data_IF_974974481283
#
_entry.id   IF_974974481283
#
_cell.length_a   1.000
_cell.length_b   1.000
_cell.length_c   1.000
_cell.angle_alpha   90.00
_cell.angle_beta   90.00
_cell.angle_gamma   90.00
#
_symmetry.space_group_name_H-M   'P 1'
#
loop_
_entity.id
_entity.type
_entity.pdbx_description
1 polymer ?
#
# COMPACT_ATOMS: atom_id res chain seq x y z
N UNK A 1 41.59 3.43 -41.10
CA UNK A 1 41.31 4.92 -40.73
C UNK A 1 39.91 4.31 -39.10
N UNK A 2 40.40 5.31 -38.34
CA UNK A 2 39.82 5.14 -36.71
C UNK A 2 38.66 5.68 -37.50
N UNK A 3 37.50 5.60 -37.16
CA UNK A 3 35.98 6.29 -37.16
C UNK A 3 35.45 6.50 -36.20
N UNK A 4 35.45 5.89 -35.20
CA UNK A 4 34.71 6.19 -34.20
C UNK A 4 34.99 7.53 -33.36
N UNK A 5 35.66 8.73 -33.11
CA UNK A 5 35.80 9.62 -33.29
C UNK A 5 34.72 11.18 -34.09
N UNK A 6 34.66 10.45 -35.04
CA UNK A 6 33.12 11.12 -35.29
C UNK A 6 32.20 10.97 -35.66
N UNK A 7 31.56 9.67 -34.48
CA UNK A 7 30.49 9.31 -34.24
C UNK A 7 29.84 9.75 -32.85
N UNK A 8 28.82 10.01 -32.92
CA UNK A 8 28.39 10.57 -32.02
C UNK A 8 28.17 10.13 -30.32
N UNK A 9 28.12 8.51 -30.78
CA UNK A 9 27.69 7.54 -29.47
C UNK A 9 29.22 7.30 -29.11
N UNK A 10 30.12 7.62 -29.83
CA UNK A 10 31.79 7.10 -28.84
C UNK A 10 31.93 7.76 -27.73
N UNK A 11 31.67 6.47 -26.68
CA UNK A 11 31.77 7.71 -25.89
C UNK A 11 33.00 8.32 -25.13
N UNK A 12 34.57 8.20 -25.24
CA UNK A 12 35.30 8.68 -24.81
C UNK A 12 35.45 10.84 -25.74
N UNK A 13 34.13 10.83 -26.21
CA UNK A 13 33.82 12.24 -26.45
C UNK A 13 33.50 12.78 -25.53
N UNK A 14 34.05 14.11 -25.53
CA UNK A 14 34.21 15.17 -24.37
C UNK A 14 32.62 16.11 -24.07
N UNK A 15 31.69 15.51 -24.92
CA UNK A 15 30.37 15.75 -24.76
C UNK A 15 30.05 14.43 -24.52
N UNK A 16 30.11 13.56 -24.54
CA UNK A 16 29.29 12.19 -24.25
C UNK A 16 29.55 12.25 -22.84
N UNK A 17 31.29 12.48 -22.32
CA UNK A 17 31.45 12.23 -20.69
C UNK A 17 31.30 12.95 -20.09
N UNK A 18 30.83 14.43 -20.83
CA UNK A 18 30.09 15.54 -19.66
C UNK A 18 28.72 15.48 -19.55
N UNK A 19 28.02 14.59 -20.44
CA UNK A 19 26.45 14.06 -20.28
C UNK A 19 26.38 13.26 -19.29
N UNK A 20 27.23 12.17 -19.10
CA UNK A 20 27.62 10.62 -17.85
C UNK A 20 27.91 12.06 -16.22
N UNK A 21 28.83 12.49 -16.67
CA UNK A 21 28.90 13.24 -15.52
C UNK A 21 27.89 14.08 -15.07
N UNK A 22 26.71 15.18 -15.87
CA UNK A 22 25.66 15.56 -15.46
C UNK A 22 24.80 14.84 -14.85
N UNK A 23 24.85 13.36 -15.58
CA UNK A 23 23.64 12.09 -14.88
C UNK A 23 24.31 11.56 -13.79
N UNK A 24 25.36 11.51 -13.30
CA UNK A 24 26.16 11.09 -12.51
C UNK A 24 25.68 11.99 -11.28
N UNK A 25 25.88 13.53 -11.86
CA UNK A 25 25.67 14.56 -10.50
C UNK A 25 24.30 14.89 -9.80
N UNK A 26 23.61 14.61 -11.03
CA UNK A 26 21.96 14.52 -11.17
C UNK A 26 21.63 13.18 -9.93
N UNK A 27 21.88 12.66 -10.27
CA UNK A 27 21.72 11.18 -9.47
C UNK A 27 22.21 11.15 -7.96
N UNK A 28 23.99 11.99 -7.75
CA UNK A 28 24.14 12.47 -6.63
C UNK A 28 23.16 12.64 -6.10
N UNK A 29 23.12 14.40 -6.63
CA UNK A 29 22.29 15.47 -5.59
C UNK A 29 21.07 14.89 -5.51
N UNK A 30 20.27 14.02 -6.31
CA UNK A 30 19.01 13.48 -5.68
C UNK A 30 18.93 12.39 -4.86
N UNK A 31 20.13 11.81 -4.15
CA UNK A 31 20.25 11.19 -3.57
C UNK A 31 20.81 11.68 -2.10
N UNK A 32 21.50 13.11 -2.11
CA UNK A 32 21.70 13.75 -1.25
C UNK A 32 20.36 14.04 -0.69
N UNK A 33 19.79 14.97 -1.28
CA UNK A 33 18.38 15.95 -1.00
C UNK A 33 17.49 14.68 0.08
N UNK A 34 17.44 13.62 -0.66
CA UNK A 34 16.66 12.28 0.27
C UNK A 34 17.42 12.33 1.31
N UNK A 35 18.86 11.99 1.75
CA UNK A 35 19.50 11.98 2.77
C UNK A 35 19.23 13.24 3.87
N UNK A 36 19.11 14.38 3.44
CA UNK A 36 18.52 15.83 4.18
C UNK A 36 17.52 15.36 4.68
N UNK A 37 16.37 14.95 3.66
CA UNK A 37 14.92 14.89 4.15
C UNK A 37 14.88 14.07 5.07
N UNK A 38 15.73 13.25 5.08
CA UNK A 38 15.60 11.44 5.99
C UNK A 38 16.40 12.05 7.43
N UNK A 39 16.97 12.89 6.98
CA UNK A 39 18.29 13.22 8.52
C UNK A 39 16.94 14.52 9.36
N UNK A 40 16.40 15.43 8.77
CA UNK A 40 15.53 16.21 8.73
C UNK A 40 14.44 15.38 9.77
N UNK A 41 13.70 14.97 9.04
CA UNK A 41 12.33 14.26 9.64
C UNK A 41 12.94 12.91 11.10
N UNK A 42 14.31 12.65 10.86
CA UNK A 42 14.46 11.93 12.12
C UNK A 42 15.13 13.26 13.11
N UNK A 43 15.64 14.16 13.01
CA UNK A 43 15.66 15.16 13.87
C UNK A 43 14.31 15.81 14.32
N UNK A 44 13.53 16.20 13.36
CA UNK A 44 12.29 16.21 14.09
C UNK A 44 11.53 15.37 15.24
N UNK A 45 11.58 14.07 14.55
CA UNK A 45 11.13 12.91 15.53
C UNK A 45 11.61 13.16 16.93
N UNK A 46 12.99 13.74 17.00
CA UNK A 46 13.82 13.16 18.32
C UNK A 46 13.23 14.41 19.25
N UNK A 47 12.91 15.55 18.35
CA UNK A 47 12.47 16.60 19.25
C UNK A 47 11.07 16.47 19.42
N UNK A 48 10.22 15.64 18.93
CA UNK A 48 8.93 15.86 18.78
C UNK A 48 8.76 14.45 20.44
N UNK A 49 9.57 13.41 20.12
CA UNK A 49 9.77 12.21 21.55
C UNK A 49 10.38 13.29 22.83
N UNK A 50 10.90 14.06 22.33
CA UNK A 50 11.19 14.99 23.96
C UNK A 50 9.94 16.04 24.82
N UNK A 51 9.60 16.61 23.31
CA UNK A 51 8.45 17.31 23.62
C UNK A 51 7.36 16.65 24.33
N UNK A 52 7.13 15.19 23.32
CA UNK A 52 5.86 14.32 24.40
C UNK A 52 6.50 14.18 25.76
N UNK A 53 7.60 13.49 26.32
CA UNK A 53 8.31 12.99 27.59
C UNK A 53 8.22 14.21 28.28
N UNK A 54 8.50 15.79 28.02
CA UNK A 54 8.14 16.80 28.52
C UNK A 54 6.81 17.19 28.90
N UNK A 55 5.53 17.14 28.37
CA UNK A 55 4.42 17.42 28.92
C UNK A 55 3.78 15.83 29.14
N UNK A 56 4.36 15.07 29.32
CA UNK A 56 4.13 13.89 30.24
C UNK A 56 4.60 14.05 31.44
N UNK A 57 5.89 14.79 31.51
CA UNK A 57 6.18 15.05 33.03
C UNK A 57 5.30 16.30 33.41
N UNK A 58 4.92 17.12 33.29
CA UNK A 58 4.34 18.51 33.31
C UNK A 58 2.60 17.53 33.54
N UNK A 59 2.36 17.06 33.09
CA UNK A 59 0.97 16.27 33.50
C UNK A 59 1.16 15.92 34.77
N UNK A 60 1.50 14.78 35.15
CA UNK A 60 2.41 14.01 36.16
C UNK A 60 2.45 15.21 37.27
N UNK A 61 3.24 16.01 36.85
CA UNK A 61 3.84 17.44 38.25
C UNK A 61 2.25 17.95 38.71
N UNK A 62 1.49 18.36 37.48
CA UNK A 62 0.10 19.15 37.66
C UNK A 62 -1.17 18.27 38.50
N UNK A 63 -1.16 16.97 38.57
CA UNK A 63 -1.79 15.71 39.17
C UNK A 63 -0.90 15.68 40.60
N UNK A 64 0.44 15.60 40.67
CA UNK A 64 0.99 15.42 42.02
C UNK A 64 1.24 16.42 43.23
N UNK A 65 0.37 18.12 42.44
CA UNK A 65 0.80 19.21 42.72
C UNK A 65 -0.30 19.58 44.19
N UNK A 66 -1.01 18.51 44.47
CA UNK A 66 -2.23 18.87 45.68
C UNK A 66 -1.47 18.60 47.06
N UNK A 67 -0.55 17.62 47.44
CA UNK A 67 0.35 17.27 48.66
C UNK A 67 1.55 17.82 48.77
N UNK A 68 1.75 18.66 50.20
CA UNK A 68 3.68 19.09 49.66
C UNK A 68 3.54 19.87 49.27
N UNK A 69 2.96 22.02 49.92
CA UNK A 69 3.63 22.99 49.02
C UNK A 69 5.15 23.26 50.59
N UNK A 70 6.54 22.45 50.08
CA UNK A 70 7.50 23.45 50.67
C UNK A 70 9.31 22.94 50.33
N UNK A 71 9.64 23.62 49.98
CA UNK A 71 10.90 23.33 49.74
C UNK A 71 11.60 23.09 48.53
N UNK A 72 11.99 23.07 47.44
CA UNK A 72 13.32 22.95 46.74
C UNK A 72 12.66 24.05 45.39
N UNK A 73 13.40 25.15 45.50
CA UNK A 73 14.18 26.59 44.92
C UNK A 73 15.28 26.21 44.44
N UNK A 74 15.68 25.66 42.98
CA UNK A 74 17.35 26.52 42.66
C UNK A 74 18.18 26.13 43.07
N UNK A 75 18.67 24.83 42.30
CA UNK A 75 20.27 25.31 42.09
C UNK A 75 20.81 24.49 40.70
N UNK A 76 20.09 24.59 39.45
CA UNK A 76 20.66 24.22 38.45
C UNK A 76 21.14 25.57 37.62
N UNK A 77 22.44 26.22 38.33
CA UNK A 77 22.94 27.40 37.28
C UNK A 77 24.66 27.00 38.00
N UNK A 78 25.15 25.68 37.18
CA UNK A 78 26.73 25.90 36.92
C UNK A 78 27.11 24.31 36.69
N UNK A 79 27.50 24.27 35.11
CA UNK A 79 27.77 23.23 34.96
C UNK A 79 28.53 23.59 33.63
N UNK A 80 29.34 24.52 33.84
CA UNK A 80 30.84 24.80 33.00
C UNK A 80 31.90 23.62 33.60
N UNK A 81 32.36 22.90 32.06
CA UNK A 81 33.68 22.38 32.31
C UNK A 81 33.99 20.87 33.22
N UNK A 82 33.59 19.90 32.73
CA UNK A 82 35.27 18.90 32.82
C UNK A 82 34.96 17.72 32.01
N UNK A 83 36.17 17.60 31.12
CA UNK A 83 36.50 16.63 30.39
C UNK A 83 36.89 15.38 30.86
N UNK A 84 36.66 14.03 30.84
CA UNK A 84 36.47 12.87 31.07
C UNK A 84 35.94 11.84 30.74
N UNK A 85 37.19 10.94 29.78
CA UNK A 85 37.22 10.10 29.65
C UNK A 85 36.30 8.98 29.77
N UNK A 86 35.02 8.52 28.98
CA UNK A 86 34.29 6.73 29.03
C UNK A 86 35.25 5.63 28.87
N UNK A 87 35.76 5.06 29.37
CA UNK A 87 35.45 3.43 29.39
C UNK A 87 34.60 2.54 29.51
N UNK A 88 34.21 2.18 28.79
CA UNK A 88 32.99 1.32 28.59
C UNK A 88 32.84 0.04 29.54
N UNK A 89 32.37 0.14 30.46
CA UNK A 89 31.85 -1.19 31.10
C UNK A 89 30.55 -2.00 31.12
N UNK A 90 30.38 -2.79 30.18
CA UNK A 90 28.91 -3.89 29.82
C UNK A 90 29.36 -4.43 31.08
N UNK A 91 28.53 -4.52 31.84
CA UNK A 91 27.53 -5.27 32.87
C UNK A 91 26.60 -6.20 32.10
N UNK A 92 27.07 -7.12 31.72
CA UNK A 92 25.50 -8.39 30.76
C UNK A 92 25.03 -9.44 32.50
N UNK A 93 24.15 -9.41 32.44
CA UNK A 93 23.84 -9.99 33.95
C UNK A 93 22.62 -11.06 33.04
N UNK A 94 23.14 -12.43 33.36
CA UNK A 94 22.65 -13.45 32.72
C UNK A 94 21.72 -13.92 33.83
N UNK A 95 20.67 -13.98 33.80
CA UNK A 95 19.43 -15.10 34.73
C UNK A 95 19.87 -16.72 34.31
N UNK A 96 20.06 -17.51 34.59
CA UNK A 96 19.77 -18.87 34.31
C UNK A 96 18.89 -19.27 35.45
N UNK A 97 17.58 -19.83 35.17
CA UNK A 97 17.16 -20.55 35.80
C UNK A 97 16.69 -21.76 35.73
N UNK A 98 17.03 -23.39 36.46
CA UNK A 98 16.78 -24.83 36.04
C UNK A 98 16.60 -25.00 37.16
N UNK A 99 14.94 -25.90 37.07
CA UNK A 99 14.83 -26.36 37.99
C UNK A 99 13.40 -26.31 38.27
N UNK A 100 12.12 -27.08 37.64
CA UNK A 100 11.78 -28.92 38.52
C UNK A 100 10.25 -28.89 37.91
N UNK A 101 9.65 -29.75 37.09
CA UNK A 101 9.11 -30.23 37.12
C UNK A 101 8.20 -30.74 38.31
N UNK A 102 6.98 -31.06 38.37
CA UNK A 102 5.85 -31.87 38.84
C UNK A 102 4.07 -31.34 38.37
N UNK A 103 3.76 -31.99 37.88
CA UNK A 103 3.01 -33.41 38.16
C UNK A 103 1.58 -32.84 38.48
N UNK A 104 0.60 -33.62 37.62
CA UNK A 104 -0.92 -34.59 37.18
C UNK A 104 -2.28 -33.50 38.17
N UNK A 105 -3.17 -33.39 36.86
CA UNK A 105 -4.23 -34.12 37.55
C UNK A 105 -5.70 -33.03 36.98
N UNK A 106 -6.60 -33.29 36.66
CA UNK A 106 -7.69 -32.55 35.74
C UNK A 106 -9.17 -32.78 37.09
N UNK A 107 -9.56 -32.07 37.81
CA UNK A 107 -11.19 -31.91 38.22
C UNK A 107 -12.25 -31.14 37.52
N UNK A 108 -12.98 -31.94 37.52
CA UNK A 108 -14.20 -31.51 36.84
C UNK A 108 -14.91 -30.92 37.94
N UNK A 109 -15.52 -29.28 37.10
CA UNK A 109 -17.00 -28.83 36.98
C UNK A 109 -17.78 -28.68 38.08
N UNK A 110 -17.29 -27.96 39.04
CA UNK A 110 -18.80 -27.59 39.44
C UNK A 110 -19.74 -26.07 39.39
N UNK A 111 -20.60 -26.51 39.40
CA UNK A 111 -22.02 -25.07 39.67
C UNK A 111 -22.03 -24.14 38.84
N UNK A 112 -23.35 -24.35 37.55
CA UNK A 112 -24.13 -22.76 37.04
C UNK A 112 -24.67 -21.88 38.44
N UNK A 113 -24.27 -20.89 38.56
CA UNK A 113 -24.32 -19.74 39.93
C UNK A 113 -24.09 -18.48 38.92
N UNK A 114 -24.77 -17.30 38.19
CA UNK A 114 -24.34 -15.98 37.87
C UNK A 114 -23.04 -15.51 37.86
N UNK A 115 -22.21 -16.27 36.57
CA UNK A 115 -21.01 -15.80 36.52
C UNK A 115 -20.58 -14.40 36.85
N UNK A 116 -19.88 -14.47 38.37
CA UNK A 116 -19.53 -13.39 38.87
C UNK A 116 -18.35 -12.71 38.16
N UNK A 117 -18.48 -11.76 36.98
CA UNK A 117 -17.17 -11.21 36.39
C UNK A 117 -16.19 -10.79 36.99
N UNK A 118 -15.15 -11.63 36.90
CA UNK A 118 -13.61 -11.56 37.50
C UNK A 118 -13.72 -10.04 37.67
N UNK A 119 -13.55 -8.97 38.51
CA UNK A 119 -13.55 -7.62 38.88
C UNK A 119 -12.17 -7.60 37.81
N UNK A 120 -11.96 -7.09 36.59
CA UNK A 120 -10.87 -6.74 35.88
C UNK A 120 -10.40 -5.68 35.76
N UNK A 121 -9.80 -4.96 37.03
CA UNK A 121 -10.10 -3.25 37.36
C UNK A 121 -9.02 -2.83 36.07
N UNK A 122 -8.42 -3.68 35.15
CA UNK A 122 -7.64 -3.62 34.07
C UNK A 122 -8.16 -2.98 32.36
N UNK A 123 -9.89 -3.65 32.76
CA UNK A 123 -10.44 -3.82 31.60
C UNK A 123 -10.74 -2.47 31.01
N UNK A 124 -11.22 -1.51 32.06
CA UNK A 124 -11.53 -0.37 31.48
C UNK A 124 -10.36 0.33 30.40
N UNK A 125 -9.06 0.42 31.08
CA UNK A 125 -7.54 0.89 30.38
C UNK A 125 -7.02 0.01 29.52
N UNK A 126 -7.44 -1.86 29.19
CA UNK A 126 -7.11 -2.39 28.14
C UNK A 126 -8.19 -2.49 27.23
N UNK A 127 -9.62 -1.71 27.02
CA UNK A 127 -10.10 -1.30 26.38
C UNK A 127 -9.95 0.03 25.52
N UNK A 128 -9.47 1.22 26.57
CA UNK A 128 -9.04 2.45 26.45
C UNK A 128 -7.70 2.03 25.54
N UNK A 129 -6.58 1.59 25.50
CA UNK A 129 -5.56 1.09 25.01
C UNK A 129 -5.65 0.21 23.43
N UNK A 130 -6.92 -0.47 23.59
CA UNK A 130 -7.24 -1.16 21.97
C UNK A 130 -7.80 -0.42 21.49
N UNK A 131 -9.12 0.43 21.86
CA UNK A 131 -9.52 1.71 21.04
C UNK A 131 -8.74 2.63 20.72
N UNK A 132 -7.49 3.08 21.12
CA UNK A 132 -6.22 3.92 20.50
C UNK A 132 -4.82 3.66 19.50
N UNK A 133 -5.41 1.79 19.62
CA UNK A 133 -4.58 0.89 18.93
C UNK A 133 -5.66 0.47 17.55
N UNK A 134 -6.65 0.69 17.60
CA UNK A 134 -7.37 0.39 16.23
C UNK A 134 -7.62 1.13 15.27
N UNK A 135 -7.47 2.46 15.51
CA UNK A 135 -7.73 3.81 14.65
C UNK A 135 -6.19 3.89 13.75
N UNK A 136 -5.66 2.87 12.66
CA UNK A 136 -4.96 3.20 12.07
C UNK A 136 -4.96 4.35 11.12
N UNK A 137 -3.98 5.14 10.77
CA UNK A 137 -4.01 6.17 10.08
C UNK A 137 -4.42 5.98 8.74
N UNK A 138 -4.98 6.55 8.92
CA UNK A 138 -5.89 6.08 6.85
C UNK A 138 -4.70 6.53 5.99
N UNK A 139 -4.22 7.65 5.92
CA UNK A 139 -3.50 8.56 5.69
C UNK A 139 -2.30 7.51 4.85
N UNK A 140 -1.70 6.82 6.29
CA UNK A 140 -0.60 6.07 6.07
C UNK A 140 -1.05 4.54 5.03
N UNK A 141 -2.43 4.08 5.73
CA UNK A 141 -2.63 2.83 4.45
C UNK A 141 -2.69 3.19 3.14
N UNK A 142 -3.07 4.47 2.59
CA UNK A 142 -3.08 5.03 1.42
C UNK A 142 -1.97 5.08 1.20
N UNK A 143 -0.88 5.68 1.58
CA UNK A 143 0.37 5.86 1.44
C UNK A 143 1.33 4.76 0.88
N UNK A 144 1.08 3.94 1.81
CA UNK A 144 1.44 2.37 1.62
C UNK A 144 0.61 1.55 0.34
N UNK A 145 -0.48 2.29 0.26
CA UNK A 145 -1.10 1.27 -1.30
C UNK A 145 -0.69 1.76 -2.22
N UNK A 146 0.11 3.69 -2.40
CA UNK A 146 0.26 4.21 -3.77
C UNK A 146 1.88 3.72 -3.77
N UNK A 147 2.21 3.77 -2.41
CA UNK A 147 4.01 3.08 -2.76
C UNK A 147 4.12 1.73 -3.44
N UNK A 148 2.89 0.84 -2.93
CA UNK A 148 3.02 -0.53 -3.53
C UNK A 148 2.44 -0.56 -5.06
N UNK A 149 1.43 0.65 -4.84
CA UNK A 149 0.98 0.49 -6.51
C UNK A 149 2.14 1.24 -7.63
N UNK A 150 2.81 1.97 -6.99
CA UNK A 150 3.97 2.77 -7.75
C UNK A 150 5.10 1.81 -7.83
N UNK A 151 6.03 0.46 -7.11
CA UNK A 151 6.68 -0.18 -6.97
C UNK A 151 6.00 -1.43 -7.92
N UNK A 152 4.79 -1.64 -7.77
CA UNK A 152 3.97 -2.56 -8.80
C UNK A 152 4.07 -2.20 -10.23
N UNK A 153 3.77 -0.73 -10.46
CA UNK A 153 3.94 -0.24 -11.52
C UNK A 153 5.14 -0.11 -12.41
N UNK A 154 6.30 0.19 -11.56
CA UNK A 154 7.52 0.41 -11.87
C UNK A 154 8.76 -0.57 -11.63
N UNK A 155 7.60 -1.94 -11.50
CA UNK A 155 8.41 -3.51 -11.77
C UNK A 155 7.36 -4.01 -12.68
N UNK A 156 6.64 -3.49 -13.40
CA UNK A 156 5.80 -3.51 -14.26
C UNK A 156 4.46 -4.73 -14.15
N UNK A 157 4.45 -5.20 -12.60
CA UNK A 157 3.67 -6.57 -12.45
C UNK A 157 1.93 -5.52 -12.39
N UNK A 158 2.37 -3.92 -11.91
CA UNK A 158 0.91 -3.43 -12.55
C UNK A 158 1.19 -2.54 -13.97
N UNK A 159 1.51 -3.07 -14.81
CA UNK A 159 1.35 -2.42 -16.35
C UNK A 159 -0.40 -2.46 -16.20
N UNK A 160 -1.28 -1.33 -15.95
CA UNK A 160 -2.38 -0.70 -16.75
C UNK A 160 -2.30 -1.05 -17.95
N UNK A 161 -3.33 -1.99 -18.48
CA UNK A 161 -3.61 -2.01 -20.12
C UNK A 161 -3.98 -1.00 -20.90
N UNK A 162 -4.41 0.02 -20.24
CA UNK A 162 -4.97 1.11 -20.93
C UNK A 162 -4.49 2.51 -21.08
N UNK A 163 -3.40 2.76 -20.14
CA UNK A 163 -2.97 3.59 -19.79
C UNK A 163 -2.10 5.02 -21.57
N UNK A 164 -2.40 4.07 -22.03
CA UNK A 164 -2.01 4.29 -23.50
C UNK A 164 -2.76 4.66 -24.60
N UNK A 165 -3.58 4.30 -23.89
CA UNK A 165 -5.27 4.54 -24.98
C UNK A 165 -5.63 6.24 -25.40
N UNK A 166 -5.30 6.31 -26.41
CA UNK A 166 -5.99 7.83 -27.68
C UNK A 166 -7.31 8.24 -26.39
N UNK A 167 -8.33 7.39 -26.00
CA UNK A 167 -9.41 7.79 -25.40
C UNK A 167 -9.50 8.59 -24.05
N UNK A 168 -8.20 7.90 -23.15
CA UNK A 168 -7.77 8.88 -21.51
C UNK A 168 -6.34 9.62 -22.03
N UNK A 169 -5.81 10.01 -22.95
CA UNK A 169 -4.62 11.09 -23.42
C UNK A 169 -5.37 12.05 -24.39
N UNK A 170 -6.54 11.80 -25.08
CA UNK A 170 -7.39 13.07 -25.80
C UNK A 170 -6.50 13.51 -27.06
N UNK A 171 -5.54 12.43 -26.99
CA UNK A 171 -4.65 12.58 -28.14
C UNK A 171 -5.01 11.90 -29.59
N UNK A 172 -5.21 12.96 -30.80
CA UNK A 172 -6.13 12.60 -31.96
C UNK A 172 -4.81 11.96 -32.87
N UNK A 173 -4.90 10.67 -33.46
CA UNK A 173 -3.71 10.15 -33.72
C UNK A 173 -3.72 11.53 -35.17
N UNK A 174 -2.33 11.01 -36.12
CA UNK A 174 -2.22 12.27 -37.05
C UNK A 174 -3.18 11.75 -38.25
N UNK A 175 -3.32 10.83 -38.44
CA UNK A 175 -4.87 9.94 -39.39
C UNK A 175 -6.01 9.93 -39.02
N UNK A 176 -6.41 10.60 -38.07
CA UNK A 176 -7.93 11.05 -37.93
C UNK A 176 -7.69 12.60 -37.92
N UNK A 177 -6.56 13.07 -38.51
CA UNK A 177 -6.53 14.45 -38.80
C UNK A 177 -6.55 15.01 -40.68
N UNK A 178 -6.55 13.74 -40.98
CA UNK A 178 -6.22 13.56 -42.70
C UNK A 178 -7.63 13.76 -42.87
N UNK A 179 -8.00 15.11 -43.71
CA UNK A 179 -9.22 15.49 -43.95
C UNK A 179 -9.23 14.56 -45.30
N UNK A 180 -10.73 13.42 -45.28
CA UNK A 180 -11.01 12.62 -46.22
C UNK A 180 -11.08 13.09 -47.59
N UNK A 181 -10.87 13.41 -48.31
CA UNK A 181 -11.08 14.25 -49.83
C UNK A 181 -12.49 13.57 -50.05
N UNK A 182 -13.53 13.64 -49.94
CA UNK A 182 -14.88 13.67 -50.69
C UNK A 182 -14.17 13.24 -52.36
N UNK A 183 -14.94 12.34 -52.80
CA UNK A 183 -14.61 12.19 -54.24
C UNK A 183 -15.84 12.92 -54.49
N UNK A 184 -15.92 13.79 -55.21
CA UNK A 184 -16.70 15.37 -55.72
C UNK A 184 -17.71 14.40 -55.99
N UNK A 185 -19.24 14.93 -56.18
CA UNK A 185 -20.46 14.47 -56.29
C UNK A 185 -20.88 14.04 -57.87
N UNK A 186 -20.75 12.72 -58.11
CA UNK A 186 -21.07 12.34 -59.45
C UNK A 186 -22.83 12.43 -58.65
N UNK A 187 -23.35 13.13 -59.96
CA UNK A 187 -24.89 13.51 -59.83
C UNK A 187 -25.66 12.07 -59.55
N UNK A 188 -26.90 12.34 -58.85
CA UNK A 188 -27.91 11.58 -58.19
C UNK A 188 -28.37 10.33 -59.26
N UNK A 189 -28.25 9.54 -59.62
CA UNK A 189 -29.21 8.66 -60.00
C UNK A 189 -30.16 7.83 -59.34
N UNK A 190 -31.14 8.46 -59.50
CA UNK A 190 -32.67 8.23 -59.05
C UNK A 190 -32.74 6.54 -58.17
N UNK A 191 -32.24 6.45 -57.08
CA UNK A 191 -32.80 5.33 -56.79
C UNK A 191 -34.30 4.85 -56.51
N UNK A 192 -35.05 3.81 -57.44
CA UNK A 192 -36.08 3.62 -57.38
C UNK A 192 -36.75 3.58 -56.17
N UNK A 193 -38.20 3.64 -55.27
CA UNK A 193 -38.83 3.92 -54.19
C UNK A 193 -38.36 2.07 -53.74
N UNK A 194 -38.46 1.11 -54.33
CA UNK A 194 -38.28 0.00 -54.33
C UNK A 194 -36.96 -0.59 -53.21
N UNK A 195 -35.72 -0.41 -53.56
CA UNK A 195 -34.59 -0.91 -52.90
C UNK A 195 -34.68 0.14 -51.39
N UNK A 196 -35.33 1.19 -51.12
CA UNK A 196 -35.59 1.67 -49.86
C UNK A 196 -36.32 0.70 -48.97
N UNK A 197 -37.44 0.30 -49.10
CA UNK A 197 -38.42 -0.99 -48.53
C UNK A 197 -37.68 -1.80 -48.27
N UNK A 198 -36.55 -2.79 -48.86
CA UNK A 198 -35.47 -4.03 -48.60
C UNK A 198 -34.76 -3.82 -47.80
N UNK A 199 -34.05 -2.40 -48.12
CA UNK A 199 -32.94 -2.08 -46.56
C UNK A 199 -33.52 -2.01 -45.79
N UNK A 200 -34.71 -1.37 -44.86
CA UNK A 200 -35.38 -1.31 -43.76
C UNK A 200 -35.69 -2.25 -43.40
N UNK A 201 -36.33 -3.35 -44.57
CA UNK A 201 -36.62 -4.64 -43.94
C UNK A 201 -35.34 -5.47 -43.33
N UNK A 202 -34.50 -5.53 -44.20
CA UNK A 202 -33.28 -6.33 -44.04
C UNK A 202 -32.76 -5.59 -42.36
N UNK A 203 -33.01 -5.00 -41.55
CA UNK A 203 -32.56 -3.52 -41.20
C UNK A 203 -33.16 -4.14 -39.82
N UNK A 204 -34.41 -4.38 -40.23
CA UNK A 204 -35.47 -4.99 -39.20
C UNK A 204 -34.94 -6.41 -38.91
N UNK A 205 -34.96 -7.53 -39.76
CA UNK A 205 -34.78 -8.47 -39.49
C UNK A 205 -33.18 -8.97 -39.09
N UNK A 206 -32.53 -7.77 -39.16
CA UNK A 206 -31.16 -8.30 -38.58
C UNK A 206 -31.31 -7.70 -36.85
N UNK A 207 -32.00 -6.76 -36.76
CA UNK A 207 -32.26 -6.07 -35.29
C UNK A 207 -33.14 -7.41 -34.69
N UNK A 208 -33.75 -8.07 -35.35
CA UNK A 208 -34.70 -9.42 -34.82
C UNK A 208 -33.52 -10.68 -34.37
N UNK A 209 -32.96 -10.70 -35.94
CA UNK A 209 -31.63 -12.01 -34.52
C UNK A 209 -30.79 -11.52 -33.85
N UNK A 210 -30.54 -10.12 -33.97
CA UNK A 210 -29.73 -10.44 -32.38
C UNK A 210 -30.57 -10.12 -31.30
N UNK A 211 -31.95 -9.76 -31.03
CA UNK A 211 -32.68 -10.23 -29.87
C UNK A 211 -33.29 -11.43 -29.56
N UNK A 212 -33.26 -12.61 -30.87
CA UNK A 212 -33.24 -14.02 -30.21
C UNK A 212 -31.83 -14.80 -29.89
N UNK A 213 -30.61 -14.26 -30.08
CA UNK A 213 -29.86 -14.91 -29.98
C UNK A 213 -28.93 -14.04 -28.79
N UNK A 214 -29.54 -13.24 -27.77
CA UNK A 214 -29.30 -12.87 -26.47
C UNK A 214 -30.39 -13.16 -25.31
N UNK A 215 -30.76 -14.35 -25.56
CA UNK A 215 -32.53 -15.21 -24.95
C UNK A 215 -31.91 -16.43 -24.74
N UNK A 216 -30.90 -16.46 -23.41
CA UNK A 216 -30.58 -17.42 -22.52
C UNK A 216 -29.54 -16.64 -21.88
N UNK A 217 -29.61 -16.94 -20.47
CA UNK A 217 -28.91 -16.24 -19.28
C UNK A 217 -28.89 -14.77 -18.70
N UNK A 218 -30.05 -14.38 -18.90
CA UNK A 218 -30.37 -13.10 -17.68
C UNK A 218 -29.93 -13.68 -16.60
N UNK A 219 -28.69 -14.51 -15.93
CA UNK A 219 -28.57 -14.50 -14.69
C UNK A 219 -28.18 -12.96 -14.45
N UNK A 220 -29.10 -12.70 -13.16
CA UNK A 220 -28.90 -11.27 -12.42
C UNK A 220 -27.71 -11.42 -11.95
N UNK A 221 -26.78 -9.91 -11.94
CA UNK A 221 -25.94 -10.08 -12.04
C UNK A 221 -25.17 -10.42 -10.03
N UNK A 222 -26.32 -10.81 -9.03
CA UNK A 222 -26.23 -11.21 -8.10
C UNK A 222 -26.09 -13.32 -8.27
N UNK A 223 -26.38 -13.72 -9.38
CA UNK A 223 -26.26 -14.89 -9.48
C UNK A 223 -24.96 -15.11 -9.89
N UNK A 224 -24.46 -14.24 -10.85
CA UNK A 224 -23.02 -14.56 -11.44
C UNK A 224 -21.97 -14.31 -10.54
N UNK A 225 -22.64 -13.87 -9.37
CA UNK A 225 -21.91 -13.30 -8.36
C UNK A 225 -21.85 -14.72 -7.00
N UNK A 226 -22.73 -15.32 -7.10
CA UNK A 226 -23.45 -16.42 -6.17
C UNK A 226 -22.68 -17.28 -7.28
N UNK A 227 -22.71 -17.62 -8.21
CA UNK A 227 -21.95 -18.74 -9.18
C UNK A 227 -20.13 -18.63 -8.80
N UNK A 228 -19.81 -17.38 -8.70
CA UNK A 228 -17.91 -17.24 -8.57
C UNK A 228 -17.83 -17.42 -7.43
N UNK A 229 -18.59 -16.81 -6.56
CA UNK A 229 -18.38 -17.29 -5.07
C UNK A 229 -18.07 -18.70 -4.81
N UNK A 230 -18.91 -19.32 -5.19
CA UNK A 230 -18.65 -21.12 -5.58
C UNK A 230 -18.06 -21.98 -5.46
N UNK A 231 -17.24 -21.10 -6.79
CA UNK A 231 -16.34 -21.02 -7.23
C UNK A 231 -15.14 -21.44 -6.51
N UNK A 232 -15.41 -20.00 -5.72
CA UNK A 232 -13.62 -19.79 -5.62
C UNK A 232 -14.01 -20.29 -4.00
N UNK A 233 -15.07 -20.72 -3.32
CA UNK A 233 -14.87 -21.34 -2.23
C UNK A 233 -14.60 -23.25 -2.52
N UNK A 234 -15.17 -23.92 -3.64
CA UNK A 234 -14.65 -24.83 -4.21
C UNK A 234 -13.21 -24.92 -4.58
N UNK A 235 -12.56 -23.72 -4.78
CA UNK A 235 -10.88 -23.91 -5.12
C UNK A 235 -10.44 -24.42 -3.15
N UNK A 236 -11.06 -22.99 -2.81
CA UNK A 236 -10.14 -22.98 -1.09
C UNK A 236 -10.47 -24.39 -1.03
N UNK A 237 -11.37 -25.23 -1.12
CA UNK A 237 -11.83 -26.52 -0.56
C UNK A 237 -10.57 -27.13 -0.95
N UNK A 238 -10.36 -27.17 -2.37
CA UNK A 238 -9.34 -28.59 -3.11
C UNK A 238 -7.80 -27.89 -2.27
N UNK A 239 -7.40 -26.58 -2.25
CA UNK A 239 -6.02 -26.48 -1.63
C UNK A 239 -5.67 -26.41 0.18
N UNK A 240 -7.01 -26.31 1.02
CA UNK A 240 -7.04 -26.86 1.81
C UNK A 240 -7.23 -28.69 2.08
N UNK A 241 -8.13 -29.11 1.26
CA UNK A 241 -7.18 -30.61 1.24
C UNK A 241 -6.79 -31.62 0.70
N UNK A 242 -5.80 -30.66 0.40
CA UNK A 242 -4.35 -30.95 -0.28
C UNK A 242 -3.16 -30.57 0.64
N UNK A 243 -3.40 -29.01 1.10
CA UNK A 243 -2.64 -28.81 2.34
C UNK A 243 -2.76 -29.60 3.63
N UNK A 244 -3.67 -30.66 3.65
CA UNK A 244 -4.44 -31.41 4.99
C UNK A 244 -3.78 -33.08 4.73
N UNK A 245 -3.52 -33.32 2.99
CA UNK A 245 -2.80 -34.15 2.58
C UNK A 245 -1.14 -33.99 2.44
N UNK A 246 -0.74 -33.11 2.42
CA UNK A 246 0.94 -32.30 2.63
C UNK A 246 1.03 -32.16 4.26
N UNK A 247 0.41 -31.75 4.91
CA UNK A 247 0.57 -32.02 6.37
C UNK A 247 0.44 -32.93 6.95
N UNK A 248 -0.22 -34.05 6.63
CA UNK A 248 -0.51 -35.17 6.69
C UNK A 248 1.08 -36.09 6.51
N UNK A 249 1.63 -36.04 4.92
CA UNK A 249 2.60 -36.42 5.18
C UNK A 249 3.96 -36.21 5.08
N UNK A 250 3.91 -34.84 6.01
CA UNK A 250 5.12 -33.87 6.41
C UNK A 250 4.59 -34.95 8.05
N UNK A 251 3.83 -34.85 8.57
CA UNK A 251 3.99 -35.38 10.22
C UNK A 251 3.92 -36.85 10.38
N UNK A 252 4.19 -37.78 9.14
CA UNK A 252 4.85 -38.66 8.99
C UNK A 252 6.38 -39.36 8.95
#
# INVERSE_FOLDING_TARGET
>A
MNILPKKKWHVRTKENMARVRRDEAAAAAAEESRLERVKLAEQERRVELLKAKQDQFKSVKSEGATEYSEGLSSTFSDRAALKGEATASTSRLTSSSASGQDGLASSSNIGQGQASKHLNFFEELEQQERSNMASVNKEYQAEKKAEQHAWESKMGIMKKFAEDTNEITGTKHWWESIERIKPEEEQPKKKTKEHKVEKKEKKKKKKRKRRYSSSSDEDSAEAKKKRLQAMREERIRREEAEKQREAKFVKR
#
